data_IF_825683901206
#
_entry.id   IF_825683901206
#
_cell.length_a   1.000
_cell.length_b   1.000
_cell.length_c   1.000
_cell.angle_alpha   90.00
_cell.angle_beta   90.00
_cell.angle_gamma   90.00
#
_symmetry.space_group_name_H-M   'P 1'
#
loop_
_entity.id
_entity.type
_entity.pdbx_description
1 polymer ?
#
# COMPACT_ATOMS: atom_id res chain seq x y z
N UNK A 1 -7.51 -21.16 18.69
CA UNK A 1 -8.20 -20.28 17.78
C UNK A 1 -7.29 -20.21 16.33
N UNK A 2 -8.27 -19.94 15.24
CA UNK A 2 -8.21 -19.75 13.92
C UNK A 2 -7.38 -18.29 14.24
N UNK A 3 -6.25 -18.43 13.08
CA UNK A 3 -5.81 -16.71 13.27
C UNK A 3 -6.45 -15.73 12.49
N UNK A 4 -6.84 -14.45 12.98
CA UNK A 4 -7.69 -13.35 12.01
C UNK A 4 -6.93 -12.85 10.99
N UNK A 5 -7.67 -12.63 10.53
CA UNK A 5 -6.95 -11.85 8.96
C UNK A 5 -8.07 -11.02 8.19
N UNK A 6 -7.02 -10.05 8.27
CA UNK A 6 -7.57 -8.53 7.50
C UNK A 6 -7.58 -8.66 6.13
N UNK A 7 -8.26 -8.59 4.77
CA UNK A 7 -8.26 -8.46 3.91
C UNK A 7 -8.34 -6.88 2.84
N UNK A 8 -7.48 -6.45 2.28
CA UNK A 8 -7.50 -5.61 1.70
C UNK A 8 -7.31 -5.27 0.24
N UNK A 9 -8.41 -5.14 -0.66
CA UNK A 9 -7.82 -5.29 -2.27
C UNK A 9 -9.13 -4.52 -2.81
N UNK A 10 -9.30 -3.74 -3.76
CA UNK A 10 -10.33 -3.51 -4.68
C UNK A 10 -10.63 -4.41 -5.83
N UNK A 11 -10.16 -5.39 -6.07
CA UNK A 11 -10.90 -6.26 -7.66
C UNK A 11 -11.10 -7.48 -6.11
N UNK A 12 -12.81 -7.42 -6.38
CA UNK A 12 -13.41 -8.31 -6.26
C UNK A 12 -13.24 -9.61 -6.44
N UNK A 13 -12.81 -10.18 -7.42
CA UNK A 13 -12.36 -11.48 -8.00
C UNK A 13 -11.43 -12.12 -7.35
N UNK A 14 -10.28 -11.33 -7.25
CA UNK A 14 -9.30 -11.41 -6.24
C UNK A 14 -9.12 -11.35 -4.86
N UNK A 15 -10.15 -10.64 -4.24
CA UNK A 15 -10.89 -11.30 -2.89
C UNK A 15 -11.61 -12.59 -2.69
N UNK A 16 -12.52 -12.74 -3.78
CA UNK A 16 -13.00 -14.00 -3.42
C UNK A 16 -11.95 -15.34 -3.71
N UNK A 17 -11.19 -15.16 -4.32
CA UNK A 17 -10.33 -16.17 -4.61
C UNK A 17 -9.63 -16.82 -3.33
N UNK A 18 -8.65 -14.97 -2.99
CA UNK A 18 -8.17 -15.15 -1.45
C UNK A 18 -8.75 -15.77 -0.43
N UNK A 19 -9.91 -15.20 -0.32
CA UNK A 19 -11.24 -15.74 0.69
C UNK A 19 -11.25 -17.47 0.77
N UNK A 20 -11.73 -17.75 -0.16
CA UNK A 20 -11.23 -19.61 -1.04
C UNK A 20 -10.45 -20.07 -0.32
N UNK A 21 -9.07 -19.41 -0.70
CA UNK A 21 -7.44 -20.08 0.13
C UNK A 21 -7.42 -19.89 1.91
N UNK A 22 -8.77 -19.23 2.40
CA UNK A 22 -8.31 -19.03 3.94
C UNK A 22 -9.55 -19.94 4.01
N UNK A 23 -10.68 -20.43 3.77
CA UNK A 23 -11.32 -20.81 4.52
C UNK A 23 -11.01 -22.03 4.77
N UNK A 24 -11.62 -22.20 6.01
CA UNK A 24 -11.37 -23.67 6.86
C UNK A 24 -9.84 -23.21 7.76
N UNK A 25 -8.98 -22.15 7.55
CA UNK A 25 -7.72 -22.34 8.29
C UNK A 25 -7.39 -21.08 9.00
N UNK A 26 -8.13 -19.71 8.46
CA UNK A 26 -8.17 -18.68 9.03
C UNK A 26 -9.56 -18.09 9.46
N UNK A 27 -9.66 -16.93 10.43
CA UNK A 27 -11.02 -16.12 10.68
C UNK A 27 -10.89 -14.78 9.92
N UNK A 28 -11.59 -14.54 8.73
CA UNK A 28 -11.69 -13.89 7.68
C UNK A 28 -12.63 -12.78 8.86
N UNK A 29 -11.79 -11.73 9.92
CA UNK A 29 -12.58 -10.45 10.29
C UNK A 29 -13.17 -9.30 9.82
N UNK A 30 -12.39 -9.43 8.51
CA UNK A 30 -12.95 -8.06 7.63
C UNK A 30 -12.56 -8.27 6.43
N UNK A 31 -13.19 -7.05 5.11
CA UNK A 31 -12.68 -6.90 4.25
C UNK A 31 -13.11 -5.73 3.74
N UNK A 32 -12.36 -5.04 2.95
CA UNK A 32 -12.36 -3.40 2.74
C UNK A 32 -11.91 -3.42 1.06
N UNK A 33 -11.90 -2.54 0.30
CA UNK A 33 -11.70 -1.73 -0.94
C UNK A 33 -10.70 -1.11 -1.43
N UNK A 34 -10.37 -0.45 0.15
CA UNK A 34 -10.02 0.86 -0.33
C UNK A 34 -8.73 1.63 0.89
N UNK A 35 -7.68 1.83 0.78
CA UNK A 35 -6.65 2.11 2.30
C UNK A 35 -7.54 3.16 2.97
N UNK A 36 -8.19 3.59 2.95
CA UNK A 36 -8.87 4.40 4.26
C UNK A 36 -9.60 3.55 4.68
N UNK A 37 -10.87 2.80 4.55
CA UNK A 37 -11.28 2.11 4.85
C UNK A 37 -10.46 0.75 6.07
N UNK A 38 -9.29 0.58 5.24
CA UNK A 38 -8.25 -0.67 5.71
C UNK A 38 -7.40 -0.23 7.17
N UNK A 39 -6.95 1.16 7.28
CA UNK A 39 -6.40 1.92 7.94
C UNK A 39 -7.33 1.74 9.26
N UNK A 40 -8.63 2.20 8.82
CA UNK A 40 -9.91 2.41 10.12
C UNK A 40 -10.08 1.04 10.74
N UNK A 41 -9.82 -0.72 9.54
CA UNK A 41 -10.59 -1.57 9.86
C UNK A 41 -9.68 -2.32 10.78
N UNK A 42 -8.33 -2.10 10.31
CA UNK A 42 -6.77 -2.39 11.04
C UNK A 42 -7.10 -2.10 12.59
N UNK A 43 -6.81 -0.86 13.02
CA UNK A 43 -6.50 -0.16 13.78
C UNK A 43 -8.04 -0.85 14.81
N UNK A 44 -9.44 -0.61 14.34
CA UNK A 44 -10.29 -1.09 15.25
C UNK A 44 -10.45 -2.75 15.71
N UNK A 45 -9.87 -3.82 14.67
CA UNK A 45 -10.25 -5.02 14.56
C UNK A 45 -9.31 -5.43 15.56
N UNK A 46 -7.72 -5.18 15.18
CA UNK A 46 -6.41 -5.46 15.82
C UNK A 46 -6.01 -6.93 14.85
N UNK A 47 -6.09 -7.20 13.81
CA UNK A 47 -5.95 -8.58 12.85
C UNK A 47 -4.45 -8.83 13.47
N UNK A 48 -4.86 -10.51 13.38
CA UNK A 48 -3.05 -11.42 13.66
C UNK A 48 -2.29 -10.95 12.56
N UNK A 49 -3.04 -10.82 11.46
CA UNK A 49 -2.58 -10.24 9.72
C UNK A 49 -2.91 -9.67 9.08
N UNK A 50 -2.60 -8.65 8.83
CA UNK A 50 -3.43 -7.62 7.16
C UNK A 50 -2.68 -8.33 6.13
N UNK A 51 -3.59 -8.37 5.21
CA UNK A 51 -3.03 -9.00 3.94
C UNK A 51 -3.95 -8.01 2.84
N UNK A 52 -2.51 -6.84 2.17
CA UNK A 52 -3.41 -6.02 1.73
C UNK A 52 -2.73 -5.21 0.12
N UNK A 53 -3.77 -5.59 -0.57
CA UNK A 53 -2.87 -4.61 -2.32
C UNK A 53 -2.11 -3.63 -2.04
N UNK A 54 -1.46 -3.33 -3.31
CA UNK A 54 -0.36 -1.91 -2.95
C UNK A 54 -1.05 -0.55 -3.36
N UNK A 55 -1.93 -0.84 -4.76
CA UNK A 55 -2.57 0.13 -5.49
C UNK A 55 -3.88 -0.45 -4.85
N UNK A 56 -4.49 0.76 -4.22
CA UNK A 56 -5.87 0.85 -3.73
C UNK A 56 -6.28 2.52 -4.13
N UNK A 57 -8.09 2.60 -4.22
CA UNK A 57 -8.30 3.96 -4.30
C UNK A 57 -8.36 4.49 -2.84
N UNK A 58 -8.40 5.89 -2.69
CA UNK A 58 -8.98 6.87 -1.73
C UNK A 58 -7.42 7.23 -0.73
N UNK A 59 -6.60 5.65 -0.71
CA UNK A 59 -4.63 5.72 0.16
C UNK A 59 -4.61 4.52 -0.52
N UNK A 60 -3.56 4.63 -1.36
CA UNK A 60 -2.53 3.34 -1.59
C UNK A 60 -2.52 2.34 -0.22
N UNK A 61 -1.85 1.37 -0.95
CA UNK A 61 -1.87 0.19 0.36
C UNK A 61 -0.22 -0.02 1.15
N UNK A 62 0.38 1.12 0.32
CA UNK A 62 1.74 1.43 0.97
C UNK A 62 1.25 2.56 2.15
N UNK A 63 1.03 3.79 1.83
CA UNK A 63 1.07 4.69 2.94
C UNK A 63 -0.55 4.75 3.82
N UNK A 64 -1.30 3.25 3.31
CA UNK A 64 -2.25 2.73 4.43
C UNK A 64 -1.08 1.97 5.37
N UNK A 65 -0.29 1.45 5.10
CA UNK A 65 0.81 0.67 5.81
C UNK A 65 1.75 1.16 7.00
N UNK A 66 1.87 2.36 6.59
CA UNK A 66 2.92 3.32 6.87
C UNK A 66 1.66 4.40 8.03
N UNK A 67 0.67 4.54 8.29
CA UNK A 67 -0.59 5.08 8.71
C UNK A 67 -1.10 4.08 10.26
N UNK A 68 -0.67 2.79 9.19
CA UNK A 68 -1.50 1.67 10.46
C UNK A 68 -0.20 1.35 11.22
N UNK A 69 1.11 1.32 10.69
CA UNK A 69 2.45 1.24 11.30
C UNK A 69 2.71 1.85 12.61
N UNK A 70 2.24 3.45 12.22
CA UNK A 70 2.82 4.52 13.09
C UNK A 70 1.71 4.75 14.31
N UNK A 71 0.46 4.41 14.29
CA UNK A 71 -0.73 4.00 15.43
C UNK A 71 -0.43 2.68 15.91
N UNK A 72 0.04 1.48 15.46
CA UNK A 72 0.10 0.00 15.96
C UNK A 72 1.62 -0.04 15.19
N UNK A 73 2.50 -0.10 16.21
CA UNK A 73 3.34 -0.75 15.34
C UNK A 73 4.00 -2.07 15.11
N UNK A 74 2.94 -2.95 15.76
CA UNK A 74 3.17 -4.61 15.83
C UNK A 74 2.46 -5.22 14.80
N UNK A 75 1.75 -4.30 14.29
CA UNK A 75 0.80 -5.09 13.18
C UNK A 75 1.48 -5.99 12.20
N UNK A 76 1.06 -6.97 11.61
CA UNK A 76 1.92 -7.74 10.59
C UNK A 76 1.40 -7.51 9.10
N UNK A 77 1.73 -7.16 8.49
CA UNK A 77 1.54 -6.99 7.35
C UNK A 77 1.96 -7.44 6.12
N UNK A 78 1.20 -8.25 5.06
CA UNK A 78 1.69 -9.12 3.94
C UNK A 78 1.13 -8.32 2.75
N UNK A 79 1.90 -7.39 1.87
CA UNK A 79 1.26 -6.97 0.57
C UNK A 79 0.69 -7.96 -0.53
N UNK A 80 -0.05 -8.19 -1.20
CA UNK A 80 -0.11 -8.94 -2.42
C UNK A 80 -0.82 -7.65 -3.41
N UNK A 81 0.20 -8.42 -4.77
CA UNK A 81 0.19 -7.02 -5.40
C UNK A 81 0.36 -7.54 -7.10
N UNK A 82 0.10 -6.81 -7.74
CA UNK A 82 -0.06 -7.34 -9.09
C UNK A 82 1.71 -6.90 -10.00
N UNK A 83 2.38 -5.75 -9.04
CA UNK A 83 3.54 -5.51 -9.15
C UNK A 83 4.66 -5.96 -9.09
N UNK A 84 6.00 -6.15 -9.56
CA UNK A 84 6.91 -7.00 -9.33
C UNK A 84 8.22 -5.95 -9.54
N UNK A 85 8.00 -4.90 -8.98
CA UNK A 85 8.73 -3.81 -9.21
C UNK A 85 9.59 -3.44 -7.92
N UNK A 86 11.04 -2.83 -8.15
CA UNK A 86 11.99 -3.13 -6.85
C UNK A 86 11.95 -1.57 -6.15
N UNK A 87 10.53 -0.79 -6.82
CA UNK A 87 10.01 0.27 -6.17
C UNK A 87 8.99 -0.17 -5.15
N UNK A 88 8.04 -0.36 -5.65
CA UNK A 88 7.34 -0.73 -4.47
C UNK A 88 8.04 -1.74 -3.92
N UNK A 89 8.81 -2.86 -3.64
CA UNK A 89 9.02 -3.98 -3.03
C UNK A 89 9.29 -2.66 -1.96
N UNK A 90 10.54 -1.80 -2.43
CA UNK A 90 11.62 -1.25 -1.23
C UNK A 90 10.32 -0.02 -0.30
N UNK A 91 9.54 0.60 -1.05
CA UNK A 91 8.72 0.98 -0.54
C UNK A 91 7.77 0.27 0.59
N UNK A 92 7.23 -0.86 0.46
CA UNK A 92 6.61 -1.92 1.39
C UNK A 92 7.02 -2.34 2.58
N UNK A 93 8.55 -2.77 2.27
CA UNK A 93 9.56 -2.58 3.30
C UNK A 93 9.90 -1.91 4.24
N UNK A 94 9.94 -0.51 3.90
CA UNK A 94 9.90 0.76 4.36
C UNK A 94 9.19 1.18 5.05
N UNK A 95 7.83 0.38 4.47
CA UNK A 95 6.60 0.98 5.40
C UNK A 95 6.08 -0.13 6.68
N UNK A 96 7.10 -1.15 6.98
CA UNK A 96 7.31 -1.59 7.80
C UNK A 96 6.25 -3.29 7.58
N UNK A 97 6.08 -3.68 6.02
CA UNK A 97 5.75 -4.86 5.40
C UNK A 97 6.84 -6.31 5.81
N UNK A 98 6.23 -7.13 6.05
CA UNK A 98 6.98 -7.93 6.87
C UNK A 98 6.18 -9.39 5.59
N UNK A 99 5.38 -9.69 5.09
CA UNK A 99 5.61 -10.28 3.63
C UNK A 99 5.32 -9.44 2.39
N UNK A 100 6.07 -10.27 1.34
CA UNK A 100 5.03 -9.45 -0.09
C UNK A 100 5.45 -10.64 -0.94
N UNK A 101 4.12 -10.34 -1.83
CA UNK A 101 3.96 -11.95 -2.72
C UNK A 101 3.03 -11.38 -4.23
N UNK A 102 3.36 -11.93 -5.02
CA UNK A 102 2.88 -11.43 -6.00
C UNK A 102 1.28 -11.90 -6.33
N UNK A 103 0.26 -11.41 -7.00
CA UNK A 103 -1.25 -11.59 -7.17
C UNK A 103 -1.13 -13.24 -8.05
N UNK A 104 -0.10 -13.24 -9.17
CA UNK A 104 0.03 -13.98 -10.13
C UNK A 104 0.54 -15.56 -9.72
N UNK A 105 1.12 -15.47 -8.11
CA UNK A 105 1.86 -16.68 -7.42
C UNK A 105 0.99 -16.92 -6.28
N UNK A 106 0.02 -15.94 -6.00
CA UNK A 106 -0.97 -15.73 -4.43
C UNK A 106 -1.18 -17.56 -4.10
N UNK A 107 -1.64 -18.28 -5.45
CA UNK A 107 -2.45 -19.39 -5.08
C UNK A 107 -1.73 -20.30 -4.18
N UNK A 108 -0.12 -20.67 -4.96
CA UNK A 108 1.09 -21.17 -4.32
C UNK A 108 1.45 -20.58 -3.32
N UNK A 109 2.04 -19.32 -3.08
CA UNK A 109 2.59 -18.80 -2.08
C UNK A 109 2.00 -18.08 -0.83
N UNK A 110 0.62 -17.67 -1.03
CA UNK A 110 0.06 -17.12 -0.21
C UNK A 110 0.27 -17.68 1.45
N UNK A 111 -0.43 -19.05 1.11
CA UNK A 111 -0.40 -19.96 2.52
C UNK A 111 1.29 -19.67 3.39
N UNK A 112 2.29 -19.77 2.21
CA UNK A 112 3.10 -20.15 3.11
C UNK A 112 4.21 -19.12 3.57
N UNK A 113 3.83 -17.89 2.98
CA UNK A 113 4.24 -16.13 3.43
C UNK A 113 3.23 -15.95 4.28
N UNK A 114 1.89 -16.32 4.83
CA UNK A 114 1.32 -16.05 5.68
C UNK A 114 1.76 -16.48 6.72
N UNK A 115 1.94 -18.36 7.15
CA UNK A 115 2.19 -18.77 7.93
C UNK A 115 3.87 -18.40 8.80
N UNK A 116 4.56 -18.18 7.51
CA UNK A 116 5.66 -17.42 8.11
C UNK A 116 5.43 -16.18 8.76
N UNK A 117 4.85 -15.08 8.40
CA UNK A 117 4.59 -13.80 8.86
C UNK A 117 3.92 -13.67 10.15
N UNK A 118 2.92 -14.69 10.19
CA UNK A 118 2.21 -15.13 12.00
C UNK A 118 3.13 -15.10 12.51
N UNK A 119 4.44 -16.45 12.29
CA UNK A 119 5.42 -16.65 13.31
C UNK A 119 6.01 -15.38 13.80
N UNK A 120 6.23 -14.27 12.70
CA UNK A 120 7.26 -13.30 12.94
C UNK A 120 8.16 -13.27 12.03
N UNK A 121 8.33 -13.48 11.21
CA UNK A 121 8.91 -14.07 9.92
C UNK A 121 8.97 -12.93 9.01
N UNK A 122 9.78 -12.99 7.85
CA UNK A 122 9.61 -12.14 6.69
C UNK A 122 9.74 -13.27 5.72
N UNK A 123 8.59 -12.60 4.57
CA UNK A 123 8.53 -13.42 3.44
C UNK A 123 8.47 -12.60 2.01
N UNK A 124 9.19 -12.75 1.46
CA UNK A 124 9.29 -12.30 0.38
C UNK A 124 9.36 -13.74 -1.53
N UNK A 125 8.24 -13.46 -1.66
CA UNK A 125 8.31 -14.18 -3.24
C UNK A 125 9.65 -14.75 -3.99
N UNK A 126 9.84 -16.03 -4.04
CA UNK A 126 11.05 -16.56 -5.03
C UNK A 126 10.33 -15.72 -6.42
N UNK A 127 9.57 -15.88 -6.91
CA UNK A 127 8.84 -15.24 -8.11
C UNK A 127 10.19 -13.64 -8.33
N UNK A 128 10.45 -12.75 -7.48
CA UNK A 128 11.56 -12.07 -7.42
C UNK A 128 12.33 -12.28 -8.12
N UNK A 129 12.69 -11.43 -9.44
CA UNK A 129 14.31 -11.57 -9.86
C UNK A 129 15.16 -11.15 -8.74
N UNK A 130 16.01 -11.79 -9.12
CA UNK A 130 17.41 -12.09 -8.08
C UNK A 130 18.03 -10.53 -7.93
N UNK A 131 17.76 -9.61 -8.96
CA UNK A 131 18.61 -8.12 -9.26
C UNK A 131 17.29 -7.20 -8.73
N UNK A 132 16.07 -7.31 -8.32
CA UNK A 132 15.13 -6.49 -7.59
C UNK A 132 15.91 -7.17 -6.07
N UNK A 133 15.92 -8.28 -5.60
CA UNK A 133 16.05 -8.24 -4.34
C UNK A 133 17.84 -7.45 -3.92
N UNK A 134 18.81 -7.42 -4.93
CA UNK A 134 20.04 -7.01 -4.89
C UNK A 134 19.69 -5.15 -4.57
N UNK A 135 18.70 -4.96 -5.48
CA UNK A 135 18.26 -3.51 -5.82
C UNK A 135 17.75 -2.93 -4.68
N UNK A 136 16.93 -3.62 -3.80
CA UNK A 136 16.41 -3.04 -2.80
C UNK A 136 16.93 -3.53 -1.08
N UNK A 137 17.77 -4.14 -1.57
CA UNK A 137 19.24 -5.08 0.15
C UNK A 137 20.24 -3.35 -0.22
N UNK A 138 20.11 -3.10 -1.66
CA UNK A 138 21.59 -1.66 -1.66
C UNK A 138 20.85 -0.54 -1.72
N UNK A 139 19.47 -0.49 -1.31
CA UNK A 139 18.51 0.97 -1.17
C UNK A 139 18.37 0.88 -0.03
N UNK A 140 17.71 -0.09 1.20
CA UNK A 140 18.38 -0.11 2.40
C UNK A 140 19.67 0.25 3.12
N UNK A 141 20.20 -0.52 2.18
CA UNK A 141 22.18 -0.02 3.08
C UNK A 141 22.33 1.44 2.53
N UNK A 142 21.88 2.24 1.23
CA UNK A 142 22.30 3.35 1.17
C UNK A 142 21.06 4.25 0.60
N UNK A 143 20.27 4.34 1.91
CA UNK A 143 19.51 5.37 1.57
C UNK A 143 19.34 6.83 1.10
N UNK A 144 19.77 6.25 -0.79
CA UNK A 144 20.03 7.01 -1.92
C UNK A 144 19.25 8.66 -2.10
N UNK A 145 20.51 9.37 -2.23
CA UNK A 145 19.47 10.67 -3.07
C UNK A 145 18.87 10.35 -3.82
N UNK A 146 17.89 11.14 -3.85
CA UNK A 146 16.73 11.59 -4.72
C UNK A 146 15.39 10.83 -4.90
N UNK A 147 14.21 10.65 -4.29
CA UNK A 147 12.98 11.44 -5.35
C UNK A 147 12.84 12.53 -3.94
N UNK A 148 12.23 13.58 -4.78
CA UNK A 148 11.43 14.68 -4.22
C UNK A 148 10.25 14.26 -3.27
N UNK A 149 11.21 13.80 -1.93
CA UNK A 149 10.44 13.10 -0.60
C UNK A 149 9.03 14.18 -0.53
N UNK A 150 7.82 13.88 -1.23
CA UNK A 150 6.57 13.85 -0.93
C UNK A 150 5.88 13.96 0.59
N UNK A 151 5.58 14.75 1.66
CA UNK A 151 5.43 14.26 3.28
C UNK A 151 3.81 13.00 2.47
N UNK A 152 3.48 12.65 3.60
CA UNK A 152 2.00 11.56 3.39
C UNK A 152 1.06 12.18 3.15
N UNK A 153 0.78 13.54 3.77
CA UNK A 153 -0.27 14.54 2.79
C UNK A 153 -0.11 15.04 1.58
N UNK A 154 0.76 15.02 1.34
CA UNK A 154 1.16 15.60 0.07
C UNK A 154 0.83 14.56 -1.13
N UNK A 155 1.03 13.07 -0.60
CA UNK A 155 1.01 11.82 -1.30
C UNK A 155 -0.54 11.30 -1.46
N UNK A 156 -1.27 11.82 -0.65
CA UNK A 156 -2.49 11.50 -0.36
C UNK A 156 -3.37 12.56 -1.16
N UNK A 157 -2.99 13.75 -1.29
CA UNK A 157 -3.33 14.41 -2.03
C UNK A 157 -3.32 14.38 -3.53
N UNK A 158 -2.18 14.17 -3.83
CA UNK A 158 -1.37 13.67 -5.47
C UNK A 158 -2.54 12.25 -5.59
N UNK A 159 -2.32 11.84 -4.94
CA UNK A 159 -3.20 10.26 -5.25
C UNK A 159 -4.61 10.42 -5.83
N UNK A 160 -5.15 11.42 -5.09
CA UNK A 160 -6.42 11.80 -5.24
C UNK A 160 -6.90 12.57 -6.63
N UNK A 161 -5.79 13.77 -6.68
CA UNK A 161 -5.58 14.31 -7.85
C UNK A 161 -5.62 13.07 -8.98
N UNK A 162 -5.02 12.19 -8.65
CA UNK A 162 -4.86 11.17 -10.12
C UNK A 162 -5.94 10.26 -10.21
N UNK A 163 -6.44 9.84 -9.22
CA UNK A 163 -8.08 9.64 -8.96
C UNK A 163 -8.90 10.25 -9.63
N UNK A 164 -8.79 11.73 -10.48
CA UNK A 164 -9.45 12.74 -11.21
C UNK A 164 -10.40 13.38 -9.83
N UNK A 165 -10.62 13.44 -8.72
CA UNK A 165 -11.06 14.18 -7.74
C UNK A 165 -11.01 15.59 -8.43
N UNK A 166 -11.90 16.54 -7.97
CA UNK A 166 -11.68 17.89 -7.62
C UNK A 166 -11.48 18.16 -6.59
N UNK A 167 -10.85 19.54 -5.86
CA UNK A 167 -10.39 20.21 -4.78
C UNK A 167 -11.54 20.20 -3.70
N UNK A 168 -13.10 20.39 -4.20
CA UNK A 168 -13.78 20.30 -3.17
C UNK A 168 -14.22 18.75 -2.70
N UNK A 169 -13.90 17.52 -3.64
CA UNK A 169 -13.98 16.11 -3.70
C UNK A 169 -12.99 15.73 -2.20
N UNK A 170 -11.49 16.00 -2.57
CA UNK A 170 -10.52 15.82 -1.96
C UNK A 170 -10.82 16.63 -0.24
N UNK A 171 -10.85 17.80 -0.44
CA UNK A 171 -10.91 18.57 1.34
C UNK A 171 -12.61 17.64 2.23
N UNK A 172 -13.29 17.25 0.94
CA UNK A 172 -14.10 16.24 2.24
C UNK A 172 -13.52 15.42 2.64
N UNK A 173 -12.63 14.48 1.54
CA UNK A 173 -12.11 12.92 1.88
C UNK A 173 -11.24 13.09 3.25
N UNK A 174 -10.41 14.51 2.73
CA UNK A 174 -8.94 14.22 3.83
C UNK A 174 -9.70 15.14 4.97
N UNK A 175 -11.19 15.61 5.19
CA UNK A 175 -11.38 16.55 6.21
C UNK A 175 -10.38 18.10 6.13
N UNK A 176 -10.38 18.28 5.35
CA UNK A 176 -9.68 19.91 5.60
C UNK A 176 -10.50 20.66 4.57
N UNK A 177 -10.06 22.27 4.94
CA UNK A 177 -10.83 23.12 3.76
C UNK A 177 -10.22 22.72 2.18
N UNK A 178 -11.08 23.40 1.17
CA UNK A 178 -10.19 23.56 -0.01
C UNK A 178 -8.86 24.46 -0.43
N UNK A 179 -8.99 25.21 0.53
CA UNK A 179 -7.63 25.97 0.33
C UNK A 179 -6.30 25.53 1.04
N UNK A 180 -6.95 24.37 2.05
CA UNK A 180 -5.54 23.81 2.21
C UNK A 180 -5.05 22.34 1.35
N UNK A 181 -5.96 22.03 0.49
CA UNK A 181 -5.61 21.12 -0.62
C UNK A 181 -5.08 22.00 -1.83
N UNK A 182 -5.78 23.26 -1.88
CA UNK A 182 -4.92 24.03 -2.88
C UNK A 182 -3.42 24.74 -2.62
N UNK A 183 -2.81 24.78 -1.31
CA UNK A 183 -1.24 24.95 -0.41
C UNK A 183 -0.87 23.74 -0.87
N UNK A 184 -1.77 22.78 -0.58
CA UNK A 184 -0.94 21.12 -0.61
C UNK A 184 -0.79 20.98 -2.11
N UNK A 185 -1.55 21.19 -3.15
CA UNK A 185 -1.32 20.94 -4.58
C UNK A 185 -0.21 21.91 -5.14
N UNK A 186 -0.37 23.59 -4.54
CA UNK A 186 1.09 24.25 -5.14
C UNK A 186 2.11 24.07 -4.88
N UNK A 187 2.26 23.87 -3.36
CA UNK A 187 3.95 23.13 -2.66
C UNK A 187 3.91 21.55 -3.44
N UNK A 188 3.03 20.63 -3.90
CA UNK A 188 3.25 19.52 -4.83
C UNK A 188 4.02 19.93 -6.18
N UNK A 189 3.66 20.45 -6.85
CA UNK A 189 3.84 21.77 -8.33
C UNK A 189 5.25 21.67 -8.16
N UNK A 190 5.45 22.49 -7.05
CA UNK A 190 6.72 23.43 -7.01
C UNK A 190 7.86 22.17 -6.24
N UNK A 191 7.60 21.31 -5.66
CA UNK A 191 8.39 20.35 -4.98
C UNK A 191 9.21 19.44 -5.97
N UNK A 192 7.74 19.29 -7.44
CA UNK A 192 8.18 18.01 -8.87
C UNK A 192 8.57 19.00 -9.71
N UNK A 193 8.46 20.39 -9.69
CA UNK A 193 9.05 21.17 -10.59
C UNK A 193 7.81 21.09 -11.62
N UNK A 194 6.86 20.74 -12.06
CA UNK A 194 5.13 20.49 -12.98
C UNK A 194 4.32 21.30 -12.62
N UNK A 195 3.94 21.54 -13.88
CA UNK A 195 3.23 23.19 -14.16
C UNK A 195 1.49 22.81 -14.64
N UNK A 196 1.35 21.36 -15.11
CA UNK A 196 0.41 20.82 -15.30
C UNK A 196 -0.42 19.78 -14.74
N UNK A 197 -1.76 19.22 -14.90
CA UNK A 197 -2.45 18.08 -13.99
C UNK A 197 -1.78 17.12 -14.19
N UNK A 198 -1.92 16.86 -16.07
CA UNK A 198 -1.07 15.78 -16.45
C UNK A 198 -0.03 15.16 -15.85
N UNK A 199 0.83 16.34 -15.85
CA UNK A 199 2.45 15.57 -15.20
C UNK A 199 2.14 15.40 -13.91
N UNK A 200 1.54 15.79 -12.85
CA UNK A 200 1.18 15.56 -11.80
C UNK A 200 0.16 14.11 -11.84
N UNK A 201 -0.66 14.03 -12.68
CA UNK A 201 -0.56 12.22 -12.59
C UNK A 201 -0.19 11.78 -13.52
N UNK A 202 0.99 11.88 -14.47
CA UNK A 202 2.44 10.83 -14.93
C UNK A 202 2.99 10.98 -13.65
N UNK A 203 3.68 11.75 -12.51
CA UNK A 203 4.24 11.39 -11.98
C UNK A 203 3.69 10.71 -10.84
N UNK A 204 2.09 10.84 -10.65
CA UNK A 204 1.12 9.86 -9.59
C UNK A 204 1.42 8.27 -10.39
N UNK A 205 1.56 8.26 -10.90
CA UNK A 205 1.83 6.50 -11.77
C UNK A 205 2.77 6.11 -11.69
N UNK A 206 3.74 7.19 -12.16
CA UNK A 206 5.31 6.23 -11.89
C UNK A 206 6.02 6.26 -10.50
N UNK A 207 5.81 7.23 -9.33
CA UNK A 207 5.83 6.79 -7.81
C UNK A 207 4.55 6.03 -7.74
N UNK A 208 4.00 5.50 -8.36
CA UNK A 208 3.25 3.87 -7.70
C UNK A 208 2.06 4.55 -6.39
N UNK A 209 1.65 6.04 -7.38
CA UNK A 209 0.65 6.19 -6.18
C UNK A 209 -0.75 5.59 -6.38
N UNK A 210 -1.28 5.22 -7.69
CA UNK A 210 -1.83 4.65 -8.68
C UNK A 210 -1.73 4.05 -9.42
N UNK A 211 -2.55 2.58 -9.97
CA UNK A 211 -2.48 2.12 -10.88
C UNK A 211 -2.41 2.47 -12.13
N UNK A 212 -2.06 1.68 -13.08
CA UNK A 212 -2.04 2.64 -14.62
C UNK A 212 -3.15 2.33 -15.72
#
# INVERSE_FOLDING_TARGET
MRPRILLADDHSFILAGIRSLLEGHYDLVGQVSDGRSLVEAALRLKPDLTILDVTMPLLNGIDAARQIKKEWPQAKLLFLTMHASAVYLREAVEAGGLGYVLKSSATEELRTAIQKVLKGGSYLAPSFDREVLEAVQSSIRKPGRSSVQLTGRQREVLQLIAEGRVNKEIATILKVSVKTVEFHRGRIKSKLGVHSVAELIRWAVQAGLVGE
#
